data_IF_884026338391
#
_entry.id   IF_884026338391
#
_cell.length_a   1.000
_cell.length_b   1.000
_cell.length_c   1.000
_cell.angle_alpha   90.00
_cell.angle_beta   90.00
_cell.angle_gamma   90.00
#
_symmetry.space_group_name_H-M   'P 1'
#
loop_
_entity.id
_entity.type
_entity.pdbx_description
1 polymer ?
#
# COMPACT_ATOMS: atom_id res chain seq x y z
N UNK A 1 -8.87 5.51 0.57
CA UNK A 1 -8.88 6.36 -0.07
C UNK A 1 -8.80 6.10 -1.76
N UNK A 2 -7.26 5.04 -1.70
CA UNK A 2 -7.07 4.69 -3.17
C UNK A 2 -7.10 3.33 -3.41
N UNK A 3 -8.04 2.52 -3.06
CA UNK A 3 -8.07 1.17 -3.39
C UNK A 3 -8.90 1.11 -4.61
N UNK A 4 -8.92 0.44 -5.47
CA UNK A 4 -9.81 0.13 -6.62
C UNK A 4 -9.82 1.49 -7.68
N UNK A 5 -8.70 2.31 -7.01
CA UNK A 5 -8.22 3.26 -8.79
C UNK A 5 -7.37 3.17 -9.06
N UNK A 6 -7.10 3.34 -10.63
CA UNK A 6 -5.91 3.25 -10.95
C UNK A 6 -4.79 3.67 -10.60
N UNK A 7 -3.37 3.30 -10.95
CA UNK A 7 -2.38 3.96 -10.07
C UNK A 7 -2.00 5.18 -10.48
N UNK A 8 -1.87 6.09 -11.30
CA UNK A 8 -1.59 6.92 -11.80
C UNK A 8 -2.43 8.10 -11.29
N UNK A 9 -4.05 7.46 -11.06
CA UNK A 9 -4.56 8.43 -10.49
C UNK A 9 -4.55 8.52 -9.11
N UNK A 10 -4.30 7.27 -8.21
CA UNK A 10 -3.96 7.32 -7.04
C UNK A 10 -2.80 8.27 -6.85
N UNK A 11 -1.72 8.11 -7.29
CA UNK A 11 -0.60 9.01 -7.28
C UNK A 11 -0.87 10.15 -7.69
N UNK A 12 -1.62 10.88 -8.10
CA UNK A 12 -2.08 12.50 -7.93
C UNK A 12 -3.16 12.88 -6.90
N UNK A 13 -4.01 12.00 -6.42
CA UNK A 13 -4.88 11.95 -5.01
C UNK A 13 -3.65 12.05 -3.88
N UNK A 14 -2.56 11.20 -3.85
CA UNK A 14 -1.47 11.04 -2.77
C UNK A 14 -0.84 12.44 -2.86
N UNK A 15 -1.22 12.92 -3.57
CA UNK A 15 1.03 14.03 -4.11
C UNK A 15 -0.31 14.85 -3.56
N UNK A 16 -1.54 15.54 -3.46
CA UNK A 16 -2.58 16.63 -2.77
C UNK A 16 -2.95 16.08 -1.44
N UNK A 17 -3.31 14.80 -1.30
CA UNK A 17 -3.51 14.65 0.33
C UNK A 17 -2.95 15.32 1.54
N UNK A 18 -3.67 16.23 2.44
CA UNK A 18 -3.41 16.90 3.46
C UNK A 18 -2.72 16.30 4.66
N UNK A 19 -2.61 14.69 4.31
CA UNK A 19 -2.36 14.00 5.65
C UNK A 19 -1.04 13.50 5.07
N UNK A 20 0.07 13.65 6.81
CA UNK A 20 1.26 13.23 6.71
C UNK A 20 1.53 11.85 5.92
N UNK A 21 0.52 11.07 6.26
CA UNK A 21 0.83 9.77 6.06
C UNK A 21 1.27 9.73 4.20
N UNK A 22 0.28 10.24 3.70
CA UNK A 22 0.50 10.15 1.98
C UNK A 22 1.62 10.39 1.60
N UNK A 23 2.78 11.00 1.71
CA UNK A 23 4.41 10.54 0.95
C UNK A 23 5.10 9.52 1.40
N UNK A 24 4.70 8.80 2.20
CA UNK A 24 5.50 7.04 2.49
C UNK A 24 4.51 6.58 1.32
N UNK A 25 3.36 6.29 1.28
CA UNK A 25 2.23 6.11 0.49
C UNK A 25 2.55 6.23 -0.89
N UNK A 26 3.00 7.38 -1.33
CA UNK A 26 3.06 8.00 -2.51
C UNK A 26 4.54 7.15 -3.33
N UNK A 27 5.40 7.16 -2.41
CA UNK A 27 6.35 6.51 -2.46
C UNK A 27 6.88 4.85 -2.87
N UNK A 28 5.98 4.33 -1.93
CA UNK A 28 5.52 3.03 -2.11
C UNK A 28 4.50 2.84 -3.33
N UNK A 29 3.45 3.30 -3.95
CA UNK A 29 2.84 3.01 -4.88
C UNK A 29 3.49 3.49 -6.07
N UNK A 30 4.71 4.58 -6.39
CA UNK A 30 5.27 4.61 -7.47
C UNK A 30 6.50 3.58 -7.67
N UNK A 31 6.90 3.02 -6.82
CA UNK A 31 7.67 1.94 -6.45
C UNK A 31 7.48 0.79 -7.38
N UNK A 32 6.03 0.14 -6.31
CA UNK A 32 5.46 -0.47 -6.90
C UNK A 32 4.99 -0.63 -8.76
N UNK A 33 4.80 0.34 -9.19
CA UNK A 33 4.92 0.60 -10.72
C UNK A 33 5.88 0.09 -11.29
N UNK A 34 6.88 0.69 -10.48
CA UNK A 34 8.72 0.29 -11.16
C UNK A 34 8.63 -0.95 -11.40
N UNK A 35 8.36 -1.65 -10.47
CA UNK A 35 8.21 -3.18 -9.65
C UNK A 35 7.63 -4.09 -11.14
N UNK A 36 6.61 -3.66 -11.30
CA UNK A 36 5.42 -4.17 -12.04
C UNK A 36 6.15 -3.77 -13.48
N UNK A 37 7.23 -2.93 -14.30
CA UNK A 37 7.59 -2.12 -15.39
C UNK A 37 8.68 -3.64 -15.36
N UNK A 38 9.83 -3.22 -14.41
CA UNK A 38 10.66 -4.67 -14.69
C UNK A 38 10.14 -6.02 -14.58
N UNK A 39 9.51 -6.36 -13.66
CA UNK A 39 8.46 -8.00 -13.95
C UNK A 39 8.22 -7.95 -15.35
N UNK A 40 7.58 -7.05 -15.75
CA UNK A 40 6.57 -7.33 -17.27
C UNK A 40 7.96 -7.17 -18.29
N UNK A 41 9.07 -6.60 -18.50
CA UNK A 41 10.28 -7.03 -19.06
C UNK A 41 10.86 -8.02 -18.79
N UNK A 42 11.10 -8.81 -17.70
CA UNK A 42 11.76 -9.62 -17.52
C UNK A 42 10.77 -11.35 -17.87
N UNK A 43 9.62 -11.22 -18.05
CA UNK A 43 8.43 -12.04 -18.72
C UNK A 43 8.48 -11.86 -20.23
N UNK A 44 9.00 -10.44 -21.07
CA UNK A 44 8.74 -10.59 -22.33
C UNK A 44 7.30 -10.21 -22.97
N UNK A 45 6.16 -9.57 -21.40
CA UNK A 45 4.86 -9.19 -21.54
C UNK A 45 4.56 -7.81 -21.62
N UNK A 46 3.69 -7.40 -22.56
CA UNK A 46 3.82 -6.23 -22.56
C UNK A 46 2.59 -5.49 -21.66
N UNK A 47 3.31 -4.37 -20.69
CA UNK A 47 2.28 -3.61 -19.42
C UNK A 47 2.28 -2.98 -20.09
N UNK A 48 1.18 -2.18 -19.99
CA UNK A 48 0.25 -0.67 -20.41
C UNK A 48 0.24 -0.27 -18.93
N UNK A 49 1.21 0.87 -18.07
CA UNK A 49 1.17 1.29 -17.25
C UNK A 49 -0.17 2.05 -16.42
N UNK A 50 -1.05 2.17 -18.07
CA UNK A 50 -1.89 2.95 -17.29
C UNK A 50 -3.75 2.39 -17.09
N UNK A 51 -3.24 0.65 -17.61
CA UNK A 51 -4.36 -0.01 -17.22
C UNK A 51 -3.89 -0.64 -15.22
N UNK A 52 -2.46 -0.55 -14.97
CA UNK A 52 -2.51 -0.73 -13.72
C UNK A 52 -3.40 -0.36 -12.23
N UNK A 53 -3.97 -0.90 -11.75
CA UNK A 53 -4.70 -0.36 -10.61
C UNK A 53 -4.99 -1.07 -9.27
N UNK A 54 -5.25 -0.72 -8.14
CA UNK A 54 -4.55 -1.08 -6.92
C UNK A 54 -5.62 -2.19 -6.70
N UNK A 55 -5.23 -3.12 -6.76
CA UNK A 55 -5.98 -4.45 -5.83
C UNK A 55 -6.49 -4.59 -4.55
N UNK A 56 -5.29 -4.42 -3.77
CA UNK A 56 -5.52 -4.61 -2.43
C UNK A 56 -4.18 -3.49 -1.99
N UNK A 57 -4.66 -3.00 -1.19
CA UNK A 57 -3.51 -2.36 -0.42
C UNK A 57 -4.28 -2.26 1.37
N UNK A 58 -3.52 -2.61 2.41
CA UNK A 58 -3.29 -2.50 3.91
C UNK A 58 -2.64 -2.61 4.53
N UNK A 59 -2.54 -2.30 5.91
CA UNK A 59 -1.64 -1.79 6.99
C UNK A 59 -1.38 -2.60 8.04
N UNK A 60 -0.67 -3.23 8.33
CA UNK A 60 -0.84 -3.88 9.30
C UNK A 60 0.12 -3.59 10.20
N UNK A 61 0.02 -4.32 11.74
CA UNK A 61 0.79 -3.24 12.99
C UNK A 61 2.09 -3.53 12.87
N UNK A 62 3.27 -3.06 13.17
CA UNK A 62 4.86 -3.56 12.86
C UNK A 62 5.15 -3.23 14.65
N UNK A 63 6.45 -3.52 14.57
CA UNK A 63 6.96 -3.50 16.11
C UNK A 63 6.62 -2.27 16.86
N UNK A 64 6.44 -2.18 18.08
CA UNK A 64 6.14 -1.20 19.03
C UNK A 64 6.79 -0.58 20.03
N UNK A 65 7.90 -0.03 20.04
CA UNK A 65 9.13 0.64 20.43
C UNK A 65 8.36 1.39 22.07
N UNK A 66 8.52 1.16 22.98
CA UNK A 66 8.33 1.64 24.39
C UNK A 66 9.30 2.60 25.04
N UNK A 67 8.60 3.81 25.57
CA UNK A 67 9.42 4.79 26.04
C UNK A 67 8.77 4.94 27.21
N UNK A 68 9.52 5.56 27.79
CA UNK A 68 8.56 6.29 29.16
C UNK A 68 9.15 7.73 29.51
N UNK A 69 7.65 8.36 29.91
CA UNK A 69 7.81 9.47 29.72
C UNK A 69 8.11 9.88 31.60
N UNK A 70 8.80 10.90 32.20
CA UNK A 70 8.59 11.06 33.65
C UNK A 70 7.20 11.96 33.79
N UNK A 71 6.39 11.76 34.97
CA UNK A 71 5.45 12.58 35.62
C UNK A 71 5.36 13.27 36.57
N UNK A 72 4.40 13.89 37.16
CA UNK A 72 4.14 14.11 38.28
C UNK A 72 4.31 13.01 39.90
N UNK A 73 4.59 13.34 40.91
CA UNK A 73 4.60 12.24 41.89
C UNK A 73 5.42 10.97 41.71
N UNK A 74 6.84 11.23 40.72
CA UNK A 74 7.63 10.34 40.50
C UNK A 74 6.78 9.21 39.69
N UNK A 75 5.78 9.05 38.93
CA UNK A 75 4.83 8.52 38.08
C UNK A 75 6.07 8.54 36.49
N UNK A 76 5.99 7.01 36.43
CA UNK A 76 6.46 7.01 34.75
C UNK A 76 5.33 6.43 33.53
N UNK A 77 5.18 7.08 32.98
CA UNK A 77 4.05 6.54 31.71
C UNK A 77 4.15 6.35 30.42
N UNK A 78 4.07 5.15 30.02
CA UNK A 78 4.58 4.51 28.89
C UNK A 78 3.81 5.14 27.78
N UNK A 79 4.88 5.66 26.80
CA UNK A 79 4.74 6.34 25.45
C UNK A 79 4.95 4.89 24.38
N UNK A 80 4.05 4.72 23.64
CA UNK A 80 3.90 3.46 22.32
C UNK A 80 4.91 4.64 21.12
N UNK A 81 5.94 4.03 20.73
CA UNK A 81 6.28 4.68 19.38
C UNK A 81 5.91 3.82 18.41
N UNK A 82 4.38 3.65 17.82
CA UNK A 82 3.95 1.92 16.82
C UNK A 82 4.51 2.36 15.32
N UNK A 83 5.21 0.91 15.01
CA UNK A 83 5.38 1.19 13.08
C UNK A 83 4.15 0.37 12.61
N UNK A 84 4.36 0.75 11.48
CA UNK A 84 3.24 -0.06 10.47
C UNK A 84 4.15 -0.80 9.56
N UNK A 85 3.54 -2.08 8.88
CA UNK A 85 4.59 -2.57 7.49
C UNK A 85 2.93 -2.21 6.67
N UNK A 86 2.91 -1.74 5.22
CA UNK A 86 2.72 -1.07 4.44
C UNK A 86 2.55 -2.68 3.53
N UNK A 87 1.50 -2.89 2.60
CA UNK A 87 1.54 -3.66 1.53
C UNK A 87 0.07 -3.31 0.58
N UNK A 88 1.08 -3.37 -0.78
CA UNK A 88 0.08 -2.86 -2.07
C UNK A 88 0.87 -3.43 -2.96
N UNK A 89 -0.67 -4.13 -3.63
CA UNK A 89 -0.51 -5.04 -4.83
C UNK A 89 -1.55 -4.28 -5.95
N UNK A 90 -0.86 -4.60 -7.02
CA UNK A 90 -1.03 -4.10 -7.95
C UNK A 90 -1.34 -4.86 -8.95
N UNK A 91 -2.93 -5.06 -9.99
CA UNK A 91 -2.87 -5.77 -10.75
C UNK A 91 -3.12 -5.50 -12.53
N UNK A 92 -3.61 -5.79 -13.17
CA UNK A 92 -3.95 -5.93 -14.41
C UNK A 92 -5.33 -5.97 -14.47
N UNK A 93 -6.43 -5.44 -15.26
CA UNK A 93 -7.72 -6.01 -15.59
C UNK A 93 -7.92 -7.64 -15.69
N UNK A 94 -7.04 -8.47 -16.59
CA UNK A 94 -7.23 -9.45 -17.11
C UNK A 94 -6.71 -10.46 -15.91
N UNK A 95 -6.22 -10.39 -14.96
CA UNK A 95 -5.51 -11.10 -13.81
C UNK A 95 -6.67 -10.92 -12.75
N UNK A 96 -7.80 -9.58 -13.33
CA UNK A 96 -8.56 -9.95 -11.64
C UNK A 96 -9.92 -10.71 -12.10
N UNK A 97 -10.43 -10.95 -13.25
CA UNK A 97 -11.39 -11.48 -13.76
C UNK A 97 -11.37 -13.23 -13.06
N UNK A 98 -10.01 -13.72 -12.82
CA UNK A 98 -9.43 -15.05 -12.83
C UNK A 98 -9.44 -15.26 -11.05
N UNK A 99 -9.40 -14.32 -10.55
CA UNK A 99 -9.24 -14.20 -9.11
C UNK A 99 -10.71 -14.22 -8.41
N UNK A 100 -11.69 -13.88 -9.72
CA UNK A 100 -13.33 -13.94 -8.59
C UNK A 100 -14.10 -15.04 -9.23
N UNK A 101 -13.75 -15.38 -10.53
CA UNK A 101 -14.34 -17.18 -11.09
C UNK A 101 -13.83 -18.06 -9.97
N UNK A 102 -12.80 -18.14 -9.24
CA UNK A 102 -12.20 -19.22 -8.71
C UNK A 102 -13.04 -19.10 -7.07
N UNK A 103 -13.44 -18.07 -6.84
CA UNK A 103 -13.76 -17.71 -5.47
C UNK A 103 -15.55 -18.31 -5.86
N UNK A 104 -16.11 -17.76 -7.13
CA UNK A 104 -17.29 -18.33 -7.11
C UNK A 104 -17.01 -20.06 -7.45
N UNK A 105 -16.47 -20.57 -7.59
CA UNK A 105 -16.50 -21.62 -7.94
C UNK A 105 -16.33 -22.61 -6.47
N UNK A 106 -15.65 -22.10 -5.81
CA UNK A 106 -15.54 -22.78 -4.38
C UNK A 106 -16.51 -22.52 -3.33
N UNK A 107 -17.68 -22.00 -3.95
CA UNK A 107 -19.07 -22.10 -2.78
C UNK A 107 -20.33 -22.60 -3.32
#
# INVERSE_FOLDING_TARGET
MIRGKQAEEALAILKFAPQGASEPIYKLVASAMANARVKADASNSFLAEQDLYIAKAFVDEGTTLKRFQPRAQGRAFRINKRTSHITVVLATPDEADVATTTKKASK
#
